data_IF_287336618773
#
_entry.id   IF_287336618773
#
_cell.length_a   1.000
_cell.length_b   1.000
_cell.length_c   1.000
_cell.angle_alpha   90.00
_cell.angle_beta   90.00
_cell.angle_gamma   90.00
#
_symmetry.space_group_name_H-M   'P 1'
#
loop_
_entity.id
_entity.type
_entity.pdbx_description
1 polymer ?
#
# COMPACT_ATOMS: atom_id res chain seq x y z
N UNK A 1 -19.56 21.90 -34.16
CA UNK A 1 -19.76 22.40 -32.44
C UNK A 1 -19.12 21.41 -32.30
N UNK A 2 -17.65 20.86 -32.53
CA UNK A 2 -17.16 19.65 -32.21
C UNK A 2 -16.77 19.71 -31.23
N UNK A 3 -17.53 19.19 -29.76
CA UNK A 3 -17.00 18.63 -28.41
C UNK A 3 -15.64 18.09 -28.39
N UNK A 4 -14.71 18.72 -28.12
CA UNK A 4 -13.37 18.02 -28.36
C UNK A 4 -13.50 17.56 -26.70
N UNK A 5 -13.24 15.88 -26.94
CA UNK A 5 -13.28 15.35 -26.12
C UNK A 5 -11.84 15.44 -25.51
N UNK A 6 -11.44 16.09 -24.76
CA UNK A 6 -10.34 16.43 -24.05
C UNK A 6 -10.07 14.30 -23.32
N UNK A 7 -9.05 14.17 -24.32
CA UNK A 7 -8.27 12.90 -24.32
C UNK A 7 -7.85 12.80 -23.20
N UNK A 8 -8.16 12.11 -21.82
CA UNK A 8 -7.69 12.28 -20.31
C UNK A 8 -5.93 11.83 -20.37
N UNK A 9 -4.88 12.58 -20.47
CA UNK A 9 -3.95 12.15 -20.56
C UNK A 9 -3.47 10.53 -19.44
N UNK A 10 -3.35 9.65 -20.09
CA UNK A 10 -2.80 8.57 -19.33
C UNK A 10 -1.91 8.63 -17.74
N UNK A 11 -2.63 8.10 -16.87
CA UNK A 11 -1.95 8.40 -15.25
C UNK A 11 0.07 7.78 -15.41
N UNK A 12 0.07 6.73 -16.18
CA UNK A 12 1.11 6.22 -16.40
C UNK A 12 1.69 5.53 -17.67
N UNK A 13 2.53 6.03 -18.30
CA UNK A 13 3.32 5.43 -19.26
C UNK A 13 3.33 4.28 -19.41
N UNK A 14 3.31 3.67 -21.19
CA UNK A 14 3.51 2.21 -21.10
C UNK A 14 4.91 1.54 -20.34
N UNK A 15 5.51 2.67 -20.11
CA UNK A 15 6.86 1.69 -19.88
C UNK A 15 6.72 1.54 -18.33
N UNK A 16 6.14 2.72 -17.62
CA UNK A 16 5.44 2.43 -15.84
C UNK A 16 5.07 1.27 -15.89
N UNK A 17 4.03 1.04 -16.22
CA UNK A 17 2.76 0.20 -16.49
C UNK A 17 3.76 -1.29 -16.85
N UNK A 18 4.96 -1.35 -17.87
CA UNK A 18 5.38 -2.57 -17.93
C UNK A 18 6.63 -2.92 -16.97
N UNK A 19 7.46 -2.50 -16.27
CA UNK A 19 7.65 -1.92 -15.06
C UNK A 19 7.40 -2.48 -13.73
N UNK A 20 5.96 -2.35 -13.68
CA UNK A 20 4.96 -2.72 -12.54
C UNK A 20 4.98 -4.00 -12.71
N UNK A 21 4.29 -4.48 -14.05
CA UNK A 21 3.89 -5.94 -14.54
C UNK A 21 5.27 -6.45 -14.52
N UNK A 22 6.64 -6.09 -15.03
CA UNK A 22 7.68 -7.40 -14.82
C UNK A 22 8.18 -7.25 -12.97
N UNK A 23 7.67 -6.29 -12.35
CA UNK A 23 8.28 -6.08 -11.08
C UNK A 23 7.40 -7.44 -9.91
N UNK A 24 6.09 -7.59 -10.80
CA UNK A 24 4.95 -8.83 -10.11
C UNK A 24 5.15 -9.85 -10.38
N UNK A 25 5.42 -10.15 -11.87
CA UNK A 25 5.71 -11.30 -12.38
C UNK A 25 7.36 -11.87 -11.71
N UNK A 26 8.61 -10.70 -11.12
CA UNK A 26 9.57 -11.14 -10.59
C UNK A 26 9.20 -11.41 -8.95
N UNK A 27 8.41 -10.52 -8.37
CA UNK A 27 7.88 -10.92 -6.59
C UNK A 27 7.13 -12.54 -6.70
N UNK A 28 6.43 -12.81 -7.58
CA UNK A 28 5.27 -13.77 -7.90
C UNK A 28 6.07 -15.29 -8.05
N UNK A 29 7.14 -14.73 -8.84
CA UNK A 29 7.83 -15.87 -9.59
C UNK A 29 8.72 -16.32 -8.66
N UNK A 30 9.53 -15.81 -8.13
CA UNK A 30 10.37 -15.65 -6.57
C UNK A 30 9.77 -16.20 -5.31
N UNK A 31 8.28 -15.91 -5.11
CA UNK A 31 7.56 -16.82 -4.35
C UNK A 31 7.27 -18.32 -4.73
N UNK A 32 7.30 -18.29 -5.98
CA UNK A 32 7.27 -19.97 -6.22
C UNK A 32 8.21 -20.76 -6.04
N UNK A 33 9.43 -20.24 -5.86
CA UNK A 33 10.64 -20.62 -5.25
C UNK A 33 10.75 -21.60 -4.16
N UNK A 34 9.61 -20.89 -2.99
CA UNK A 34 9.41 -21.15 -2.09
C UNK A 34 8.33 -21.30 -1.20
N UNK A 35 7.29 -20.93 -2.27
CA UNK A 35 5.59 -20.91 -1.64
C UNK A 35 4.68 -21.76 -2.64
N UNK A 36 3.62 -22.34 -2.04
CA UNK A 36 2.80 -22.79 -2.99
C UNK A 36 2.22 -22.02 -4.42
N UNK A 37 2.08 -22.21 -5.10
CA UNK A 37 1.51 -21.45 -6.38
C UNK A 37 0.42 -20.57 -6.08
N UNK A 38 -0.40 -20.64 -4.95
CA UNK A 38 -1.76 -19.75 -4.87
C UNK A 38 -1.02 -18.70 -4.15
N UNK A 39 -0.14 -19.28 -2.99
CA UNK A 39 0.44 -17.77 -2.28
C UNK A 39 1.17 -16.83 -2.84
N UNK A 40 2.07 -17.44 -3.93
CA UNK A 40 2.93 -17.21 -5.10
C UNK A 40 2.14 -16.16 -6.10
N UNK A 41 0.65 -16.34 -6.29
CA UNK A 41 -0.24 -15.61 -7.19
C UNK A 41 -0.65 -14.62 -6.40
N UNK A 42 -0.96 -15.07 -5.24
CA UNK A 42 -1.25 -13.59 -4.13
C UNK A 42 -0.63 -12.64 -4.07
N UNK A 43 0.86 -13.19 -3.59
CA UNK A 43 1.96 -12.16 -3.91
C UNK A 43 2.51 -10.94 -4.96
N UNK A 44 2.31 -11.67 -6.20
CA UNK A 44 2.24 -11.46 -7.56
C UNK A 44 1.37 -9.94 -7.70
N UNK A 45 0.18 -10.57 -7.63
CA UNK A 45 -1.08 -8.94 -7.52
C UNK A 45 -1.01 -8.78 -6.64
N UNK A 46 -0.82 -8.85 -5.32
CA UNK A 46 -0.43 -7.65 -4.31
C UNK A 46 1.26 -6.82 -4.75
N UNK A 47 1.65 -7.33 -5.27
CA UNK A 47 3.37 -6.45 -5.57
C UNK A 47 2.63 -5.86 -6.90
N UNK A 48 1.77 -6.03 -7.56
CA UNK A 48 1.42 -5.25 -9.14
C UNK A 48 0.42 -4.37 -8.67
N UNK A 49 -0.22 -4.46 -7.39
CA UNK A 49 -1.16 -3.43 -6.77
C UNK A 49 -0.42 -2.44 -6.12
N UNK A 50 0.32 -2.79 -5.45
CA UNK A 50 1.25 -1.98 -4.68
C UNK A 50 2.43 -0.86 -5.37
N UNK A 51 2.68 -1.70 -6.13
CA UNK A 51 4.05 -1.22 -7.28
C UNK A 51 3.24 0.38 -8.63
N UNK A 52 1.63 -0.44 -8.72
CA UNK A 52 0.94 0.78 -9.53
C UNK A 52 0.51 1.89 -8.10
N UNK A 53 0.21 1.61 -7.31
CA UNK A 53 -0.02 2.45 -6.18
C UNK A 53 0.95 3.45 -6.10
N UNK A 54 2.63 3.17 -5.95
CA UNK A 54 3.55 3.24 -5.29
C UNK A 54 3.76 4.51 -6.32
N UNK A 55 3.66 4.07 -8.30
CA UNK A 55 4.15 4.98 -9.08
C UNK A 55 3.22 5.68 -9.64
N UNK A 56 1.80 5.63 -9.32
CA UNK A 56 1.04 6.82 -9.57
C UNK A 56 0.94 7.81 -7.93
N UNK A 57 1.13 7.34 -6.93
CA UNK A 57 1.16 8.21 -5.93
C UNK A 57 2.45 9.34 -5.78
N UNK A 58 3.64 8.67 -6.19
CA UNK A 58 5.01 9.21 -6.58
C UNK A 58 4.76 10.56 -7.42
N UNK A 59 3.58 10.54 -8.58
CA UNK A 59 4.11 11.29 -9.61
C UNK A 59 2.72 12.35 -9.55
N UNK A 60 1.94 11.85 -8.96
CA UNK A 60 -0.02 12.55 -8.70
C UNK A 60 -0.22 12.84 -7.56
N UNK A 61 0.03 12.45 -6.80
CA UNK A 61 0.14 12.28 -5.00
C UNK A 61 -1.50 12.12 -4.94
N UNK A 62 -1.72 11.01 -5.96
CA UNK A 62 -3.12 10.34 -5.59
C UNK A 62 -2.95 8.81 -5.05
N UNK A 63 -3.90 8.19 -5.09
CA UNK A 63 -4.53 6.46 -4.43
C UNK A 63 -5.81 6.50 -5.44
N UNK A 64 -5.57 6.22 -6.25
CA UNK A 64 -6.73 5.60 -7.03
C UNK A 64 -7.88 4.55 -6.63
N UNK A 65 -8.80 4.93 -6.65
CA UNK A 65 -9.66 3.58 -5.98
C UNK A 65 -10.05 2.53 -6.61
N UNK A 66 -9.63 2.79 -7.89
CA UNK A 66 -9.77 1.53 -8.67
C UNK A 66 -8.81 0.72 -8.66
N UNK A 67 -7.18 1.04 -7.37
CA UNK A 67 -6.69 -0.42 -6.93
C UNK A 67 -6.89 0.02 -5.90
N UNK A 68 -7.34 0.75 -4.71
CA UNK A 68 -7.43 0.71 -3.31
C UNK A 68 -8.42 0.44 -3.08
N UNK A 69 -9.32 0.23 -3.52
CA UNK A 69 -11.16 -0.67 -2.86
C UNK A 69 -11.08 -1.71 -3.56
N UNK A 70 -10.71 -2.68 -4.53
CA UNK A 70 -10.60 -4.11 -4.90
C UNK A 70 -9.34 -4.81 -3.81
N UNK A 71 -8.28 -3.99 -3.22
CA UNK A 71 -7.28 -4.55 -2.69
C UNK A 71 -7.88 -4.98 -0.85
N UNK A 72 -8.70 -4.15 -0.66
CA UNK A 72 -9.02 -4.71 0.53
C UNK A 72 -10.15 -6.16 0.25
N UNK A 73 -11.16 -6.36 -0.26
CA UNK A 73 -11.90 -7.72 -0.03
C UNK A 73 -10.44 -8.69 -0.73
N UNK A 74 -9.67 -8.26 -1.59
CA UNK A 74 -8.56 -9.77 -1.76
C UNK A 74 -7.53 -9.67 -0.88
N UNK A 75 -7.33 -8.75 -0.03
CA UNK A 75 -6.52 -9.16 1.51
C UNK A 75 -7.09 -9.56 2.65
N UNK A 76 -8.42 -9.70 2.60
CA UNK A 76 -9.42 -10.61 3.50
C UNK A 76 -9.08 -11.99 2.73
N UNK A 77 -9.74 -12.34 1.01
CA UNK A 77 -9.60 -13.45 0.66
C UNK A 77 -8.07 -14.17 0.80
N UNK A 78 -6.88 -13.34 0.41
CA UNK A 78 -5.41 -13.76 1.03
C UNK A 78 -5.30 -14.17 2.39
N UNK A 79 -6.28 -13.64 3.55
CA UNK A 79 -6.04 -13.92 4.80
C UNK A 79 -6.47 -15.45 4.85
N UNK A 80 -7.34 -15.41 4.13
CA UNK A 80 -8.31 -16.95 4.42
C UNK A 80 -7.81 -18.10 3.82
N UNK A 81 -7.05 -17.88 2.93
CA UNK A 81 -6.77 -19.25 2.06
C UNK A 81 -5.13 -19.14 2.54
N UNK A 82 -4.50 -18.44 2.62
CA UNK A 82 -2.97 -18.56 3.22
C UNK A 82 -2.42 -18.94 4.44
N UNK A 83 -3.64 -17.94 5.71
CA UNK A 83 -3.32 -18.34 7.07
C UNK A 83 -3.98 -19.09 7.73
N UNK A 84 -5.43 -19.01 7.45
CA UNK A 84 -6.50 -19.34 7.66
C UNK A 84 -7.16 -20.55 6.90
N UNK A 85 -6.74 -21.30 6.24
CA UNK A 85 -7.78 -22.09 5.20
C UNK A 85 -8.37 -22.83 6.00
N UNK A 86 -8.57 -23.32 7.14
CA UNK A 86 -9.48 -24.46 8.18
C UNK A 86 -10.71 -23.43 8.80
N UNK A 87 -10.48 -22.19 8.55
CA UNK A 87 -11.17 -21.35 9.51
C UNK A 87 -11.38 -19.99 8.98
N UNK A 88 -12.29 -20.14 8.24
CA UNK A 88 -12.66 -18.42 7.14
C UNK A 88 -13.28 -17.74 7.83
N UNK A 89 -13.58 -17.30 9.17
CA UNK A 89 -14.03 -17.07 9.92
C UNK A 89 -12.88 -16.19 10.95
N UNK A 90 -11.84 -16.85 11.04
CA UNK A 90 -10.97 -16.16 12.20
C UNK A 90 -10.38 -15.25 10.95
N UNK A 91 -10.13 -15.93 9.67
CA UNK A 91 -9.04 -15.17 8.48
C UNK A 91 -9.82 -13.93 8.34
N UNK A 92 -11.36 -13.71 8.14
CA UNK A 92 -12.09 -12.54 7.87
C UNK A 92 -12.16 -11.80 8.83
N UNK A 93 -11.84 -11.71 10.26
CA UNK A 93 -12.29 -11.41 11.63
C UNK A 93 -10.53 -10.69 11.61
N UNK A 94 -9.71 -10.92 11.39
CA UNK A 94 -8.35 -10.80 11.49
C UNK A 94 -8.35 -9.63 10.75
N UNK A 95 -8.66 -10.11 9.22
CA UNK A 95 -8.75 -8.39 7.94
C UNK A 95 -9.23 -7.40 8.34
N UNK A 96 -10.84 -7.70 8.74
CA UNK A 96 -11.77 -6.82 8.80
C UNK A 96 -11.17 -6.29 10.54
N UNK A 97 -10.87 -6.23 11.10
CA UNK A 97 -10.06 -6.12 12.46
C UNK A 97 -9.23 -5.26 11.80
N UNK A 98 -8.15 -5.23 11.28
CA UNK A 98 -7.17 -4.82 10.90
C UNK A 98 -7.41 -3.54 9.83
N UNK A 99 -8.00 -3.85 8.86
CA UNK A 99 -8.88 -2.75 8.16
C UNK A 99 -9.43 -1.84 8.60
N UNK A 100 -9.95 -1.81 9.77
CA UNK A 100 -10.98 -0.93 10.59
C UNK A 100 -9.95 -0.33 11.36
N UNK A 101 -9.07 -1.17 12.41
CA UNK A 101 -8.05 -0.43 13.22
C UNK A 101 -7.48 0.77 12.22
N UNK A 102 -6.88 0.40 10.96
CA UNK A 102 -5.97 0.75 10.75
C UNK A 102 -6.45 2.32 10.14
N UNK A 103 -7.54 1.48 9.00
CA UNK A 103 -8.25 2.54 8.32
C UNK A 103 -9.15 4.09 8.65
N UNK A 104 -9.41 3.22 10.22
CA UNK A 104 -9.93 4.30 11.24
C UNK A 104 -8.91 5.17 12.31
N UNK A 105 -8.00 4.12 12.79
CA UNK A 105 -7.19 5.29 13.24
C UNK A 105 -6.01 6.27 11.99
N UNK A 106 -5.91 5.98 11.23
CA UNK A 106 -5.44 7.41 9.86
C UNK A 106 -6.78 7.95 9.65
N UNK A 107 -7.99 8.20 9.47
CA UNK A 107 -8.72 8.87 9.47
C UNK A 107 -9.65 9.95 10.76
N UNK A 108 -9.47 9.00 11.64
CA UNK A 108 -9.24 9.79 13.24
C UNK A 108 -8.57 10.99 13.37
N UNK A 109 -7.00 10.21 12.58
CA UNK A 109 -5.73 11.47 12.81
C UNK A 109 -5.82 12.39 11.92
N UNK A 110 -6.22 12.16 10.76
CA UNK A 110 -6.80 12.94 9.70
C UNK A 110 -7.60 13.90 10.03
N UNK A 111 -8.86 14.05 10.98
CA UNK A 111 -9.91 14.23 11.61
C UNK A 111 -9.39 15.17 12.65
N UNK A 112 -8.97 14.78 13.25
CA UNK A 112 -8.14 15.55 14.58
C UNK A 112 -7.72 16.27 14.28
N UNK A 113 -6.23 16.41 13.48
CA UNK A 113 -5.28 17.28 12.46
C UNK A 113 -5.91 18.48 11.98
N UNK A 114 -6.85 17.94 10.90
CA UNK A 114 -7.76 18.93 10.50
C UNK A 114 -8.69 19.70 11.56
N UNK A 115 -8.99 19.14 12.70
CA UNK A 115 -10.07 20.17 13.93
C UNK A 115 -9.15 20.94 14.61
N UNK A 116 -7.99 20.30 14.74
CA UNK A 116 -7.03 21.32 15.66
C UNK A 116 -6.08 22.81 14.62
N UNK A 117 -5.78 22.43 13.19
CA UNK A 117 -4.98 23.08 12.36
C UNK A 117 -5.74 23.62 11.11
N UNK A 118 -6.95 23.24 11.19
CA UNK A 118 -7.65 24.41 9.99
C UNK A 118 -7.14 23.60 8.21
N UNK A 119 -5.93 22.42 8.30
CA UNK A 119 -5.36 22.31 7.31
C UNK A 119 -5.47 20.52 7.22
N UNK A 120 -5.08 20.28 6.16
CA UNK A 120 -5.28 18.93 5.97
C UNK A 120 -4.18 18.29 5.84
N UNK A 121 -3.51 17.30 7.04
CA UNK A 121 -2.77 16.86 7.20
C UNK A 121 -2.00 15.72 6.37
N UNK A 122 -3.30 14.65 5.88
CA UNK A 122 -3.16 13.18 5.37
C UNK A 122 -4.22 13.16 4.54
N UNK A 123 -4.03 13.14 3.37
CA UNK A 123 -5.02 12.31 2.15
C UNK A 123 -6.57 11.68 2.49
N UNK A 124 -7.36 11.50 2.08
CA UNK A 124 -8.10 10.33 2.02
C UNK A 124 -7.54 9.41 1.30
N UNK A 125 -6.70 9.45 0.35
CA UNK A 125 -5.78 8.04 -0.35
C UNK A 125 -5.02 7.17 0.93
N UNK A 126 -4.33 8.12 1.55
CA UNK A 126 -3.48 7.40 2.70
C UNK A 126 -4.70 6.77 3.98
N UNK A 127 -5.73 7.04 4.31
CA UNK A 127 -6.53 6.14 5.02
C UNK A 127 -6.98 5.33 4.30
N UNK A 128 -7.31 5.01 2.98
CA UNK A 128 -7.58 3.85 1.95
C UNK A 128 -6.62 2.52 1.90
N UNK A 129 -5.13 3.42 1.74
CA UNK A 129 -4.04 2.67 1.64
C UNK A 129 -3.68 2.07 3.47
N UNK A 130 -4.46 2.58 3.93
CA UNK A 130 -4.30 2.32 5.81
C UNK A 130 -4.92 0.96 5.62
N UNK A 131 -6.73 1.28 5.15
CA UNK A 131 -7.52 0.21 5.56
C UNK A 131 -6.49 -1.07 4.26
N UNK A 132 -6.11 -0.77 3.76
CA UNK A 132 -5.60 -2.05 2.66
C UNK A 132 -4.52 -2.45 3.18
N UNK A 133 -3.53 -1.71 4.03
CA UNK A 133 -2.87 -2.62 5.02
C UNK A 133 -2.86 -3.19 5.81
N UNK A 134 -4.08 -3.16 6.68
CA UNK A 134 -4.62 -3.57 7.69
C UNK A 134 -5.51 -5.12 6.92
N UNK A 135 -5.94 -5.06 6.18
CA UNK A 135 -6.94 -5.99 5.50
C UNK A 135 -5.61 -7.33 5.19
N UNK A 136 -4.45 -6.58 4.61
CA UNK A 136 -3.91 -7.85 4.28
C UNK A 136 -2.58 -8.01 5.50
N UNK A 137 -2.17 -7.50 6.01
CA UNK A 137 -1.05 -7.56 7.15
C UNK A 137 -1.71 -8.58 8.63
N UNK A 138 -2.80 -7.64 9.45
CA UNK A 138 -4.10 -7.87 9.65
C UNK A 138 -3.72 -7.42 11.38
N UNK A 139 -4.29 -7.10 12.28
CA UNK A 139 -3.59 -6.31 13.35
C UNK A 139 -2.62 -5.82 13.88
N UNK A 140 -1.92 -7.19 14.20
CA UNK A 140 -0.80 -7.13 14.69
C UNK A 140 0.66 -6.86 14.07
N UNK A 141 1.15 -6.79 12.55
CA UNK A 141 1.54 -6.55 12.51
C UNK A 141 1.61 -5.00 11.69
N UNK A 142 0.53 -4.08 11.82
CA UNK A 142 -0.02 -2.94 11.28
C UNK A 142 0.75 -1.55 12.36
N UNK A 143 1.37 -1.96 13.41
CA UNK A 143 1.98 -0.98 13.99
C UNK A 143 3.21 -0.75 13.61
N UNK A 144 4.25 -1.89 13.21
CA UNK A 144 5.21 -2.19 12.58
C UNK A 144 5.28 -1.30 11.12
N UNK A 145 4.23 -2.13 10.53
CA UNK A 145 4.36 -1.47 8.84
C UNK A 145 3.92 0.19 8.96
N UNK A 146 3.51 0.89 9.57
CA UNK A 146 3.08 2.04 9.85
C UNK A 146 4.37 2.80 10.12
N UNK A 147 4.99 2.23 11.20
CA UNK A 147 6.45 2.93 11.72
C UNK A 147 7.42 2.73 10.66
N UNK A 148 7.73 1.36 9.84
CA UNK A 148 8.67 1.76 8.96
C UNK A 148 8.02 2.40 7.73
N UNK A 149 7.07 2.60 7.49
CA UNK A 149 6.60 3.50 6.35
C UNK A 149 6.81 5.16 6.75
N UNK A 150 6.58 5.45 7.61
CA UNK A 150 6.87 6.82 8.82
C UNK A 150 8.58 6.99 8.87
N UNK A 151 8.83 6.10 9.02
CA UNK A 151 10.43 6.32 8.97
C UNK A 151 11.29 6.51 7.31
N UNK A 152 10.97 5.84 6.89
CA UNK A 152 10.74 5.69 5.18
C UNK A 152 10.76 6.50 4.88
N UNK A 153 9.57 7.69 4.87
CA UNK A 153 9.55 8.72 4.56
C UNK A 153 9.79 9.81 5.39
N UNK A 154 10.27 9.70 6.98
CA UNK A 154 11.29 11.05 7.22
C UNK A 154 12.93 10.66 6.67
N UNK A 155 12.88 9.55 6.49
CA UNK A 155 14.33 9.37 5.96
C UNK A 155 14.87 10.12 4.63
N UNK A 156 13.87 9.96 3.85
CA UNK A 156 13.77 10.47 2.42
C UNK A 156 13.50 12.53 2.41
N UNK A 157 12.90 12.38 3.56
CA UNK A 157 12.97 13.79 3.58
C UNK A 157 13.81 14.67 3.86
N UNK A 158 14.83 13.76 5.22
CA UNK A 158 15.78 14.16 6.08
C UNK A 158 17.13 14.27 4.43
N UNK A 159 16.91 13.57 3.85
CA UNK A 159 17.69 13.19 2.38
C UNK A 159 17.76 14.52 1.43
N UNK A 160 16.42 14.89 1.51
CA UNK A 160 16.13 15.93 0.84
C UNK A 160 16.41 17.03 0.92
N UNK A 161 16.14 17.44 2.46
CA UNK A 161 16.94 18.63 3.42
C UNK A 161 18.60 18.62 3.06
N UNK A 162 19.11 17.45 2.86
CA UNK A 162 21.11 17.76 3.38
C UNK A 162 21.12 17.79 1.59
N UNK A 163 20.34 17.47 0.51
CA UNK A 163 21.21 18.05 -1.07
C UNK A 163 21.00 19.28 -1.38
N UNK A 164 22.29 19.80 -2.03
CA UNK A 164 22.56 21.51 -2.24
C UNK A 164 21.43 21.66 -3.10
N UNK A 165 20.91 22.78 -3.26
CA UNK A 165 20.28 23.23 -4.01
C UNK A 165 18.72 23.47 -3.71
N UNK A 166 18.33 22.21 -3.23
CA UNK A 166 16.42 22.22 -2.79
C UNK A 166 16.04 23.01 -1.59
N UNK A 167 15.25 24.16 -2.15
CA UNK A 167 14.80 24.65 -0.89
C UNK A 167 13.37 23.73 -0.37
N UNK A 168 12.96 22.87 0.04
CA UNK A 168 12.30 22.03 0.88
C UNK A 168 11.09 22.87 1.82
N UNK A 169 10.35 23.38 1.28
CA UNK A 169 9.20 23.96 2.05
C UNK A 169 8.26 23.07 2.50
N UNK A 170 7.53 23.98 4.29
CA UNK A 170 6.70 23.12 4.83
C UNK A 170 5.40 22.98 3.83
N UNK A 171 5.25 23.36 3.08
CA UNK A 171 4.42 23.65 2.31
C UNK A 171 4.29 21.94 0.78
N UNK A 172 5.63 21.37 0.82
CA UNK A 172 6.14 20.25 0.13
C UNK A 172 5.09 19.09 0.35
N UNK A 173 4.53 18.89 -0.17
CA UNK A 173 3.70 17.31 0.53
C UNK A 173 4.36 16.40 -0.60
N UNK A 174 4.65 15.19 0.45
CA UNK A 174 5.06 14.39 0.46
C UNK A 174 4.36 12.81 0.07
N UNK A 175 4.38 12.07 -0.81
CA UNK A 175 3.74 10.72 -1.39
C UNK A 175 3.89 9.69 -0.03
N UNK A 176 3.04 9.88 1.00
CA UNK A 176 3.51 8.86 1.99
C UNK A 176 2.56 7.75 1.44
N UNK A 177 1.34 7.47 0.78
CA UNK A 177 1.67 6.11 -0.02
C UNK A 177 2.61 5.17 -0.53
N UNK A 178 3.67 6.34 -1.11
CA UNK A 178 5.08 5.78 -2.29
C UNK A 178 5.97 5.16 -0.73
N UNK A 179 5.43 5.70 0.23
CA UNK A 179 6.56 4.29 1.25
C UNK A 179 5.56 3.24 1.82
N UNK A 180 4.30 3.51 1.98
CA UNK A 180 3.39 2.36 2.69
C UNK A 180 3.48 1.46 1.75
N UNK A 181 2.53 1.47 0.42
CA UNK A 181 2.69 0.68 -0.52
C UNK A 181 3.98 -0.81 -0.43
N UNK A 182 4.93 -0.17 -0.49
CA UNK A 182 6.24 -1.17 -0.94
C UNK A 182 6.51 -1.46 0.74
N UNK A 183 5.95 -0.76 1.63
CA UNK A 183 6.25 -1.68 3.01
C UNK A 183 4.73 -2.92 3.16
N UNK A 184 3.79 -2.69 2.86
CA UNK A 184 2.63 -3.37 2.67
C UNK A 184 2.87 -4.97 2.23
N UNK A 185 3.11 -4.89 0.81
CA UNK A 185 4.31 -5.70 0.66
C UNK A 185 5.60 -6.49 0.78
N UNK A 186 6.33 -5.80 1.87
CA UNK A 186 7.37 -6.30 1.94
C UNK A 186 6.99 -7.24 4.09
N UNK A 187 6.62 -6.66 4.59
CA UNK A 187 5.32 -7.11 5.47
C UNK A 187 4.53 -8.03 4.99
N UNK A 188 3.83 -8.11 4.13
CA UNK A 188 3.46 -9.72 3.80
C UNK A 188 4.09 -10.38 3.47
N UNK A 189 5.32 -10.41 2.65
CA UNK A 189 6.53 -11.40 2.02
C UNK A 189 6.63 -11.84 3.37
N UNK A 190 7.16 -10.95 4.55
CA UNK A 190 7.70 -11.60 5.53
C UNK A 190 6.95 -12.54 6.65
N UNK A 191 5.67 -12.07 6.50
CA UNK A 191 4.63 -12.92 6.79
C UNK A 191 4.08 -14.30 6.61
N UNK A 192 4.55 -14.38 4.66
CA UNK A 192 4.55 -15.62 4.51
C UNK A 192 5.35 -16.17 4.71
N UNK A 193 6.79 -15.85 4.89
CA UNK A 193 7.82 -16.51 4.78
C UNK A 193 8.13 -16.79 6.32
N UNK A 194 7.54 -16.40 7.36
CA UNK A 194 7.31 -16.67 8.55
C UNK A 194 6.56 -17.82 9.00
N UNK A 195 5.28 -17.78 8.46
CA UNK A 195 4.47 -19.15 8.27
C UNK A 195 5.04 -20.10 8.09
N UNK A 196 5.90 -20.34 7.06
CA UNK A 196 6.73 -21.54 6.37
C UNK A 196 7.43 -21.93 7.15
N UNK A 197 7.49 -23.06 8.50
CA UNK A 197 8.51 -23.80 8.73
C UNK A 197 9.87 -24.09 8.00
N UNK A 198 11.06 -23.64 7.40
CA UNK A 198 12.35 -23.92 7.16
C UNK A 198 12.64 -25.06 7.83
N UNK A 199 12.11 -25.69 8.66
CA UNK A 199 12.60 -26.71 9.44
C UNK A 199 11.89 -27.88 9.87
#
# INVERSE_FOLDING_TARGET
MDEEVTEEAPLLSRWALAAAVAFACAAGGASLAVMPPGVALVTGLLALLMALITLIDFRHFIIPDVLSLPAVPLGIIANIVVFHPDDWMAGFSESVLGAVLAGGAFFLLRALWFRLRGIEGLGLGDVKLAAVAGAWLGPEMLPAACLAAALGGLAAAVVLLVLPGRQVRMSDHMPFGSFMAPVILLFWAWRVLDAVPFW
#
